data_IF_320425837296
#
_entry.id   IF_320425837296
#
_cell.length_a   1.000
_cell.length_b   1.000
_cell.length_c   1.000
_cell.angle_alpha   90.00
_cell.angle_beta   90.00
_cell.angle_gamma   90.00
#
_symmetry.space_group_name_H-M   'P 1'
#
loop_
_entity.id
_entity.type
_entity.pdbx_description
1 polymer ?
#
# COMPACT_ATOMS: atom_id res chain seq x y z
N UNK A 1 22.65 3.25 41.87
CA UNK A 1 21.64 4.33 41.49
C UNK A 1 20.32 3.27 42.07
N UNK A 2 19.59 4.54 42.70
CA UNK A 2 18.55 4.47 42.97
C UNK A 2 17.05 3.94 42.21
N UNK A 3 16.67 2.92 41.93
CA UNK A 3 15.32 2.22 41.60
C UNK A 3 15.02 3.42 40.81
N UNK A 4 14.04 4.45 41.11
CA UNK A 4 13.60 5.18 41.04
C UNK A 4 13.83 6.52 40.14
N UNK A 5 15.54 6.62 40.05
CA UNK A 5 15.85 7.27 38.92
C UNK A 5 15.94 6.26 37.53
N UNK A 6 16.43 5.48 37.60
CA UNK A 6 16.18 5.47 36.34
C UNK A 6 15.35 4.52 36.25
N UNK A 7 14.03 4.51 36.47
CA UNK A 7 12.50 4.35 35.91
C UNK A 7 12.41 6.08 35.48
N UNK A 8 12.88 7.11 35.95
CA UNK A 8 12.64 8.25 35.22
C UNK A 8 13.65 8.58 33.89
N UNK A 9 14.52 8.31 33.84
CA UNK A 9 15.50 8.35 32.41
C UNK A 9 14.43 7.43 31.75
N UNK A 10 14.20 6.37 31.73
CA UNK A 10 13.53 5.63 30.77
C UNK A 10 11.78 6.82 30.75
N UNK A 11 11.57 7.23 31.31
CA UNK A 11 10.28 7.60 30.69
C UNK A 11 10.62 8.95 29.74
N UNK A 12 11.76 9.55 30.01
CA UNK A 12 12.35 10.87 29.55
C UNK A 12 13.11 10.40 28.22
N UNK A 13 13.75 9.18 28.18
CA UNK A 13 14.37 8.75 27.24
C UNK A 13 12.59 8.38 26.01
N UNK A 14 11.92 7.56 26.40
CA UNK A 14 10.60 7.34 25.68
C UNK A 14 10.07 8.64 24.88
N UNK A 15 9.75 9.66 26.25
CA UNK A 15 9.42 11.11 25.85
C UNK A 15 9.87 11.36 24.41
N UNK A 16 10.96 11.34 24.40
CA UNK A 16 12.02 12.41 23.47
C UNK A 16 12.08 11.33 22.01
N UNK A 17 11.97 9.96 22.10
CA UNK A 17 12.08 9.16 20.85
C UNK A 17 11.11 9.37 20.04
N UNK A 18 11.00 9.85 18.91
CA UNK A 18 9.81 10.17 18.37
C UNK A 18 9.53 8.66 17.43
N UNK A 19 8.63 8.03 17.50
CA UNK A 19 7.94 6.88 17.01
C UNK A 19 8.55 6.62 15.84
N UNK A 20 9.09 5.57 15.42
CA UNK A 20 9.51 5.54 13.85
C UNK A 20 7.88 4.99 13.56
N UNK A 21 7.62 5.82 11.96
CA UNK A 21 6.34 4.98 11.14
C UNK A 21 6.92 3.83 10.44
N UNK A 22 6.39 2.77 10.61
CA UNK A 22 6.57 1.73 9.85
C UNK A 22 5.27 1.63 8.60
N UNK A 23 5.77 1.53 7.69
CA UNK A 23 5.22 1.01 5.73
C UNK A 23 5.43 0.30 5.23
N UNK A 24 4.20 -0.87 6.12
CA UNK A 24 4.63 -2.05 4.79
C UNK A 24 4.13 -1.79 2.95
N UNK A 25 5.30 -2.57 2.15
CA UNK A 25 4.96 -1.83 0.86
C UNK A 25 4.11 -2.71 0.27
N UNK A 26 3.22 -2.86 -0.04
CA UNK A 26 2.18 -3.97 -1.13
C UNK A 26 2.21 -3.57 -2.02
N UNK A 27 2.01 -2.46 -2.59
CA UNK A 27 2.68 -2.23 -4.06
C UNK A 27 1.66 -3.00 -4.93
N UNK A 28 2.08 -3.72 -5.84
CA UNK A 28 0.97 -4.79 -6.95
C UNK A 28 1.36 -6.01 -6.57
N UNK A 29 1.87 -6.15 -5.19
CA UNK A 29 2.25 -7.78 -4.93
C UNK A 29 0.79 -8.57 -5.22
N UNK A 30 0.02 -8.00 -4.65
CA UNK A 30 -1.41 -8.67 -4.79
C UNK A 30 -2.30 -8.60 -6.00
N UNK A 31 -1.17 -8.96 -7.38
CA UNK A 31 -1.63 -9.51 -8.34
C UNK A 31 -3.27 -9.48 -8.66
N UNK A 32 -3.70 -8.36 -8.58
CA UNK A 32 -4.94 -7.82 -9.01
C UNK A 32 -6.29 -8.27 -8.22
N UNK A 33 -5.82 -8.77 -7.01
CA UNK A 33 -6.71 -10.00 -6.02
C UNK A 33 -6.91 -9.22 -4.69
N UNK A 34 -8.23 -8.55 -4.89
CA UNK A 34 -8.23 -8.50 -3.71
C UNK A 34 -8.48 -8.94 -2.38
N UNK A 35 -8.76 -10.05 -2.34
CA UNK A 35 -8.52 -11.47 -1.02
C UNK A 35 -7.26 -11.72 -0.64
N UNK A 36 -6.67 -11.36 -1.89
CA UNK A 36 -5.17 -11.71 -1.18
C UNK A 36 -4.47 -10.21 -0.82
N UNK A 37 -4.78 -8.89 -1.27
CA UNK A 37 -4.60 -7.83 -0.72
C UNK A 37 -5.41 -7.88 0.62
N UNK A 38 -6.02 -8.15 0.96
CA UNK A 38 -6.67 -8.42 2.44
C UNK A 38 -5.64 -8.87 3.40
N UNK A 39 -5.09 -9.99 2.69
CA UNK A 39 -4.33 -10.95 3.48
C UNK A 39 -3.28 -10.53 3.29
N UNK A 40 -2.55 -9.77 2.98
CA UNK A 40 -1.40 -8.80 3.14
C UNK A 40 -1.32 -7.72 4.11
N UNK A 41 -2.42 -6.76 4.10
CA UNK A 41 -2.73 -5.88 4.69
C UNK A 41 -2.88 -6.57 6.29
N UNK A 42 -3.58 -8.03 6.74
CA UNK A 42 -3.80 -8.28 8.08
C UNK A 42 -2.69 -8.97 8.29
N UNK A 43 -1.84 -9.64 7.59
CA UNK A 43 -0.17 -9.69 8.00
C UNK A 43 0.58 -9.11 8.22
N UNK A 44 0.55 -7.79 7.49
CA UNK A 44 1.43 -6.47 7.79
C UNK A 44 1.11 -5.89 9.03
N UNK A 45 -0.16 -5.85 9.39
CA UNK A 45 -0.75 -4.87 10.63
C UNK A 45 0.23 -5.96 11.72
N UNK A 46 -0.19 -7.53 11.75
CA UNK A 46 0.38 -8.75 12.93
C UNK A 46 1.97 -8.63 12.61
N UNK A 47 2.53 -8.05 12.01
CA UNK A 47 3.87 -8.09 12.08
C UNK A 47 4.12 -6.47 12.73
N UNK A 48 3.30 -5.55 12.61
CA UNK A 48 3.44 -4.56 13.83
C UNK A 48 3.69 -2.95 12.44
N UNK A 49 3.30 -3.09 11.44
CA UNK A 49 3.64 -2.18 10.44
C UNK A 49 2.00 -1.14 10.94
N UNK A 50 3.05 -0.01 10.80
CA UNK A 50 1.66 1.44 12.00
C UNK A 50 0.65 1.55 10.31
N UNK A 51 1.12 1.14 9.25
CA UNK A 51 0.26 1.69 7.80
C UNK A 51 0.83 0.64 6.88
N UNK A 52 -0.12 0.37 5.82
CA UNK A 52 0.01 -0.32 4.45
C UNK A 52 0.03 0.80 3.30
N UNK A 53 0.74 0.57 2.35
CA UNK A 53 1.05 1.34 1.22
C UNK A 53 0.67 0.21 -0.30
N UNK A 54 -0.41 0.57 -1.46
CA UNK A 54 -0.54 0.37 -2.27
C UNK A 54 0.15 1.63 -3.45
N UNK A 55 0.00 1.26 -4.40
CA UNK A 55 0.77 1.94 -5.93
C UNK A 55 -0.96 2.40 -7.00
N UNK A 56 -0.97 3.46 -7.14
CA UNK A 56 -2.25 3.67 -8.00
C UNK A 56 -2.17 4.35 -9.46
N UNK A 57 -2.15 3.88 -10.56
CA UNK A 57 -1.56 4.59 -11.92
C UNK A 57 -2.47 4.18 -12.98
N UNK A 58 -2.71 5.34 -13.34
CA UNK A 58 -3.79 5.42 -14.68
C UNK A 58 -2.81 5.58 -16.20
N UNK A 59 -2.70 3.94 -16.30
CA UNK A 59 -1.25 3.24 -17.07
C UNK A 59 -1.36 4.22 -18.65
N UNK A 60 -2.02 4.84 -19.01
CA UNK A 60 -2.25 5.58 -20.48
C UNK A 60 -1.33 7.19 -20.09
N UNK A 61 -1.65 7.34 -18.69
CA UNK A 61 -0.83 8.47 -18.44
C UNK A 61 0.63 8.30 -18.24
N UNK A 62 0.91 7.31 -17.45
CA UNK A 62 2.09 6.35 -17.15
C UNK A 62 3.41 6.12 -18.54
N UNK A 63 2.11 5.02 -19.13
CA UNK A 63 2.95 4.91 -20.26
C UNK A 63 2.81 4.93 -21.65
N UNK A 64 3.80 5.00 -21.87
CA UNK A 64 3.71 6.05 -23.95
C UNK A 64 3.12 4.18 -24.57
N UNK A 65 2.65 4.51 -25.73
CA UNK A 65 1.25 3.88 -26.51
C UNK A 65 2.88 2.37 -26.78
N UNK A 66 3.78 2.43 -27.12
CA UNK A 66 4.79 1.46 -27.93
C UNK A 66 4.91 0.29 -26.47
N UNK A 67 5.23 1.17 -25.55
CA UNK A 67 5.17 0.48 -24.33
C UNK A 67 4.58 -0.71 -23.68
N UNK A 68 2.80 -0.15 -24.45
CA UNK A 68 1.75 -0.82 -23.97
C UNK A 68 1.17 -1.87 -24.67
N UNK A 69 1.41 -1.44 -26.09
CA UNK A 69 1.06 -2.55 -26.58
C UNK A 69 2.72 -3.14 -26.98
N UNK A 70 3.42 -3.46 -26.69
CA UNK A 70 4.46 -4.60 -26.46
C UNK A 70 4.28 -5.64 -25.99
N UNK A 71 4.39 -7.10 -26.43
CA UNK A 71 3.80 -8.20 -26.47
C UNK A 71 4.74 -8.49 -24.97
N UNK A 72 3.95 -8.74 -24.08
CA UNK A 72 3.67 -9.59 -22.79
C UNK A 72 3.00 -10.73 -22.16
N UNK A 73 3.41 -12.00 -22.32
CA UNK A 73 2.71 -12.69 -21.99
C UNK A 73 2.30 -12.90 -20.37
N UNK A 74 0.80 -12.69 -19.91
CA UNK A 74 0.44 -12.54 -18.20
C UNK A 74 -0.41 -13.53 -18.48
N UNK A 75 -1.08 -13.76 -17.19
CA UNK A 75 -2.61 -14.55 -17.07
C UNK A 75 -3.54 -13.22 -17.31
N UNK A 76 -3.34 -11.97 -17.93
CA UNK A 76 -4.55 -10.87 -17.74
C UNK A 76 -4.76 -11.14 -19.72
N UNK A 77 -3.94 -11.02 -20.36
CA UNK A 77 -3.37 -11.53 -21.97
C UNK A 77 -2.03 -11.05 -22.19
N UNK A 78 -1.21 -11.07 -23.56
CA UNK A 78 -0.48 -10.88 -24.17
C UNK A 78 0.46 -9.67 -24.67
N UNK A 79 -0.41 -8.48 -23.66
CA UNK A 79 0.50 -6.96 -24.01
C UNK A 79 0.90 -6.46 -22.65
N UNK A 80 1.58 -5.99 -22.56
CA UNK A 80 2.08 -5.13 -21.45
C UNK A 80 1.05 -4.46 -21.11
N UNK A 81 -0.06 -3.86 -21.69
CA UNK A 81 -1.42 -2.97 -21.19
C UNK A 81 -2.30 -3.71 -20.20
N UNK A 82 -2.10 -5.21 -20.77
CA UNK A 82 -2.95 -6.42 -20.39
C UNK A 82 -3.04 -6.42 -18.64
N UNK A 83 -1.19 -6.75 -18.84
CA UNK A 83 -0.65 -7.25 -17.77
C UNK A 83 -0.85 -5.40 -16.42
N UNK A 84 -0.34 -4.61 -16.67
CA UNK A 84 -0.80 -3.32 -15.80
C UNK A 84 -1.92 -3.16 -15.92
N UNK A 85 -3.06 -3.34 -16.64
CA UNK A 85 -4.35 -3.18 -16.14
C UNK A 85 -4.58 -4.27 -15.42
N UNK A 86 -4.43 -5.18 -15.13
CA UNK A 86 -4.93 -6.29 -14.64
C UNK A 86 -4.08 -6.22 -12.80
N UNK A 87 -3.18 -5.34 -12.78
CA UNK A 87 -2.41 -5.70 -11.73
C UNK A 87 -3.56 -3.94 -11.01
N UNK A 88 -4.52 -3.16 -12.12
CA UNK A 88 -4.55 -2.04 -10.66
C UNK A 88 -6.26 -2.11 -10.35
N UNK A 89 -6.13 -1.51 -9.19
CA UNK A 89 -7.49 -1.91 -8.75
C UNK A 89 -8.32 -0.24 -8.56
N UNK A 90 -9.73 -0.65 -8.79
CA UNK A 90 -10.77 0.26 -9.01
C UNK A 90 -10.98 0.61 -7.84
N UNK A 91 -11.83 1.78 -8.41
CA UNK A 91 -12.83 2.20 -6.52
C UNK A 91 -13.27 1.20 -5.96
N UNK A 92 -14.15 0.62 -6.67
CA UNK A 92 -14.73 -0.13 -5.96
C UNK A 92 -13.85 -1.08 -4.87
N UNK A 93 -12.60 -1.69 -5.61
CA UNK A 93 -11.49 -2.37 -4.50
C UNK A 93 -11.00 -1.32 -3.62
N UNK A 94 -10.78 -0.39 -3.57
CA UNK A 94 -10.47 0.62 -2.74
C UNK A 94 -10.91 1.04 -1.71
N UNK A 95 -12.30 0.90 -1.73
CA UNK A 95 -13.46 1.41 -0.86
C UNK A 95 -13.63 0.24 -0.29
N UNK A 96 -13.58 -1.32 -0.57
CA UNK A 96 -13.60 -2.49 0.11
C UNK A 96 -12.28 -2.37 1.14
N UNK A 97 -10.97 -2.08 0.59
CA UNK A 97 -9.56 -1.99 1.15
C UNK A 97 -10.21 -0.69 2.44
N UNK A 98 -10.67 0.17 2.57
CA UNK A 98 -10.52 1.11 3.19
C UNK A 98 -11.29 0.96 4.13
N UNK A 99 -12.73 0.03 4.02
CA UNK A 99 -13.57 -0.54 5.26
C UNK A 99 -12.94 -1.57 5.72
N UNK A 100 -12.26 -2.72 5.16
CA UNK A 100 -11.31 -3.43 5.78
C UNK A 100 -10.32 -2.86 6.83
N UNK A 101 -9.54 -1.91 6.36
CA UNK A 101 -8.97 -1.39 6.98
C UNK A 101 -9.31 -0.80 8.46
N UNK A 102 -10.23 -0.52 8.49
CA UNK A 102 -11.28 0.41 9.50
C UNK A 102 -11.84 -0.81 10.24
N UNK A 103 -12.22 -1.51 9.78
CA UNK A 103 -12.47 -2.87 10.66
C UNK A 103 -11.96 -3.42 11.29
N UNK A 104 -10.33 -3.96 10.98
CA UNK A 104 -9.27 -4.46 11.50
C UNK A 104 -8.55 -3.66 12.93
N UNK A 105 -8.41 -1.76 12.33
CA UNK A 105 -7.97 -0.96 13.03
C UNK A 105 -6.50 -1.02 12.70
N UNK A 106 -6.23 -0.43 11.06
CA UNK A 106 -5.25 -0.38 11.11
C UNK A 106 -5.09 0.51 9.67
N UNK A 107 -4.51 1.58 8.84
CA UNK A 107 -4.06 2.81 8.03
C UNK A 107 -3.75 1.81 6.77
N UNK A 108 -3.97 2.78 5.78
CA UNK A 108 -3.49 2.62 4.29
C UNK A 108 -3.21 3.40 3.33
N UNK A 109 -2.51 4.14 1.98
CA UNK A 109 -2.27 4.69 1.59
C UNK A 109 -2.06 4.34 0.44
N UNK A 110 -2.24 5.27 -1.00
CA UNK A 110 -1.04 4.60 -2.18
C UNK A 110 -0.39 5.71 -2.23
N UNK A 111 0.58 5.70 -2.79
CA UNK A 111 1.34 6.79 -4.12
C UNK A 111 0.41 6.43 -5.49
N UNK A 112 -0.40 7.88 -5.56
CA UNK A 112 -0.04 8.28 -7.21
C UNK A 112 1.30 8.65 -8.26
N UNK A 113 0.76 8.34 -9.23
CA UNK A 113 2.31 7.98 -9.92
C UNK A 113 1.84 9.13 -11.18
N UNK A 114 0.40 9.76 -11.26
CA UNK A 114 0.24 10.82 -12.33
C UNK A 114 -1.17 11.27 -11.57
N UNK A 115 -1.28 12.92 -11.91
CA UNK A 115 -2.16 13.58 -11.37
C UNK A 115 -3.94 12.63 -11.64
N UNK A 116 -4.16 12.09 -12.30
CA UNK A 116 -5.60 11.20 -12.71
C UNK A 116 -5.52 10.44 -11.36
N UNK A 117 -4.59 9.63 -11.08
CA UNK A 117 -4.90 8.60 -9.54
C UNK A 117 -4.57 9.78 -8.69
N UNK A 118 -3.79 11.06 -8.59
CA UNK A 118 -4.00 11.77 -7.82
C UNK A 118 -5.45 11.89 -7.52
N UNK A 119 -6.24 12.69 -7.96
CA UNK A 119 -7.41 13.17 -8.21
C UNK A 119 -8.24 12.17 -8.09
N UNK A 120 -7.71 10.68 -8.32
CA UNK A 120 -8.79 9.43 -7.65
C UNK A 120 -8.80 9.06 -6.80
N UNK A 121 -7.66 9.17 -5.42
CA UNK A 121 -7.37 8.87 -4.08
C UNK A 121 -7.73 9.88 -3.30
N UNK A 122 -8.02 11.44 -3.45
CA UNK A 122 -8.69 12.54 -2.83
C UNK A 122 -10.29 12.60 -2.94
#
# INVERSE_FOLDING_TARGET
MEAGQSFKIINVLNKEMKKIVIISEIGINHNGDLELAKKMILASKNCGADLVKFQKRDINSVYSKEILDSPRKSPWGTTTRDQKQGLEFGAKDYDEIDKYCKEIGTKWLASAWDLKSLNFLK
#
